data_IF_818620457714
#
_entry.id   IF_818620457714
#
_cell.length_a   1.000
_cell.length_b   1.000
_cell.length_c   1.000
_cell.angle_alpha   90.00
_cell.angle_beta   90.00
_cell.angle_gamma   90.00
#
_symmetry.space_group_name_H-M   'P 1'
#
loop_
_entity.id
_entity.type
_entity.pdbx_description
1 polymer ?
#
# COMPACT_ATOMS: atom_id res chain seq x y z
N UNK A 1 23.46 -23.93 -14.41
CA UNK A 1 22.39 -23.70 -13.60
C UNK A 1 22.49 -22.39 -12.90
N UNK A 2 21.52 -21.70 -12.71
CA UNK A 2 21.43 -20.26 -12.42
C UNK A 2 21.03 -20.69 -11.51
N UNK A 3 21.65 -19.82 -10.08
CA UNK A 3 20.61 -20.15 -8.38
C UNK A 3 20.15 -18.65 -8.46
N UNK A 4 18.67 -18.37 -8.68
CA UNK A 4 18.00 -17.16 -8.32
C UNK A 4 18.30 -16.96 -6.48
N UNK A 5 18.74 -16.04 -6.61
CA UNK A 5 18.96 -15.30 -5.08
C UNK A 5 17.46 -15.11 -4.49
N UNK A 6 17.30 -15.78 -3.29
CA UNK A 6 15.82 -15.86 -2.65
C UNK A 6 16.26 -14.40 -1.73
N UNK A 7 15.55 -13.08 -2.67
CA UNK A 7 15.01 -12.02 -1.26
C UNK A 7 14.46 -12.39 -0.29
N UNK A 8 14.55 -11.75 1.05
CA UNK A 8 13.74 -12.25 2.36
C UNK A 8 13.34 -10.60 2.22
N UNK A 9 12.18 -9.85 2.46
CA UNK A 9 11.40 -8.83 2.08
C UNK A 9 11.07 -9.56 3.42
N UNK A 10 10.94 -7.98 4.37
CA UNK A 10 10.77 -8.20 6.19
C UNK A 10 9.62 -6.77 5.81
N UNK A 11 8.41 -6.98 6.18
CA UNK A 11 7.69 -5.69 5.45
C UNK A 11 7.24 -5.32 7.33
N UNK A 12 7.98 -4.40 7.94
CA UNK A 12 7.29 -3.82 9.50
C UNK A 12 6.48 -2.69 8.92
N UNK A 13 5.43 -2.88 9.63
CA UNK A 13 4.56 -1.97 9.49
C UNK A 13 4.62 -1.13 11.13
N UNK A 14 5.08 0.34 11.64
CA UNK A 14 5.70 0.61 13.09
C UNK A 14 4.35 1.34 13.11
N UNK A 15 3.52 1.34 14.47
CA UNK A 15 2.32 1.79 14.55
C UNK A 15 3.18 3.32 15.61
N UNK A 16 1.84 4.22 15.78
CA UNK A 16 2.60 5.90 15.65
C UNK A 16 2.21 5.73 16.73
N UNK A 17 3.32 7.26 17.60
CA UNK A 17 2.97 7.87 18.46
C UNK A 17 2.68 9.23 18.29
N UNK A 18 1.95 9.75 18.85
CA UNK A 18 1.63 10.78 19.44
C UNK A 18 2.13 11.67 20.15
N UNK A 19 2.51 13.32 19.72
CA UNK A 19 2.85 13.80 20.91
C UNK A 19 2.65 15.13 20.14
N UNK A 20 2.07 16.25 21.15
CA UNK A 20 1.17 17.48 20.87
C UNK A 20 2.20 19.18 20.63
N UNK A 21 1.54 19.45 20.40
CA UNK A 21 1.42 21.33 20.59
C UNK A 21 2.58 21.77 19.85
N UNK A 22 2.21 23.12 19.42
CA UNK A 22 1.42 24.34 19.35
C UNK A 22 1.64 25.21 17.62
N UNK A 23 1.16 26.02 17.82
CA UNK A 23 0.98 27.07 16.30
C UNK A 23 2.18 27.84 16.11
N UNK A 24 2.24 28.77 15.17
CA UNK A 24 2.68 30.04 14.57
C UNK A 24 1.80 30.83 13.48
N UNK A 25 1.36 31.47 13.43
CA UNK A 25 0.75 32.47 12.71
C UNK A 25 1.66 33.27 11.83
N UNK A 26 0.41 33.36 10.54
CA UNK A 26 0.88 33.93 9.60
C UNK A 26 1.14 35.75 9.48
N UNK A 27 2.32 35.87 8.80
CA UNK A 27 2.09 37.34 8.19
C UNK A 27 3.04 37.97 7.25
N UNK A 28 2.65 38.63 6.04
CA UNK A 28 2.50 39.25 4.93
C UNK A 28 3.85 39.92 4.40
N UNK A 29 3.72 39.86 3.02
CA UNK A 29 4.39 41.23 1.88
C UNK A 29 5.94 41.23 1.99
N UNK A 30 6.52 40.93 0.93
CA UNK A 30 6.71 41.41 -0.11
C UNK A 30 7.86 41.42 -1.43
N UNK A 31 7.78 41.62 -2.46
CA UNK A 31 8.29 41.69 -3.84
C UNK A 31 9.04 42.84 -3.85
N UNK A 32 10.17 43.36 -4.57
CA UNK A 32 10.78 42.71 -5.71
C UNK A 32 12.32 43.37 -6.18
N UNK A 33 13.11 42.78 -7.28
CA UNK A 33 14.13 42.39 -7.66
C UNK A 33 15.15 41.96 -8.51
N UNK A 34 15.11 42.51 -9.51
CA UNK A 34 15.45 41.40 -10.86
C UNK A 34 17.06 41.97 -11.19
N UNK A 35 17.99 40.63 -11.28
CA UNK A 35 18.49 40.81 -12.78
C UNK A 35 18.99 39.50 -13.20
N UNK A 36 18.84 39.47 -14.60
CA UNK A 36 19.56 38.44 -15.41
C UNK A 36 20.50 38.56 -15.95
N UNK A 37 21.13 37.68 -15.95
CA UNK A 37 22.89 37.05 -17.63
C UNK A 37 21.85 35.34 -17.84
N UNK A 38 22.01 35.62 -19.15
CA UNK A 38 21.83 34.46 -20.14
C UNK A 38 23.07 33.68 -20.88
N UNK A 39 23.24 32.06 -20.27
CA UNK A 39 23.70 31.28 -22.22
C UNK A 39 23.17 30.30 -21.85
N UNK A 40 22.66 30.30 -23.01
CA UNK A 40 21.90 28.92 -23.52
C UNK A 40 23.14 28.00 -24.34
N UNK A 41 23.26 26.86 -25.24
CA UNK A 41 21.88 26.14 -25.28
C UNK A 41 21.72 24.42 -25.22
N UNK A 42 21.27 24.15 -25.10
CA UNK A 42 20.78 22.28 -25.73
C UNK A 42 21.29 21.16 -24.96
N UNK A 43 20.48 20.28 -25.35
CA UNK A 43 18.85 19.63 -24.27
C UNK A 43 19.86 17.92 -23.85
N UNK A 44 19.22 17.72 -22.50
CA UNK A 44 19.65 16.38 -21.76
C UNK A 44 18.71 15.74 -21.70
N UNK A 45 18.32 14.18 -22.26
CA UNK A 45 17.42 13.62 -22.20
C UNK A 45 18.02 12.54 -20.51
N UNK A 46 17.23 13.16 -19.29
CA UNK A 46 17.07 12.23 -18.57
C UNK A 46 15.54 12.21 -17.83
N UNK A 47 15.28 10.90 -18.89
CA UNK A 47 13.75 10.62 -18.47
C UNK A 47 14.10 9.21 -17.49
N UNK A 48 15.54 8.92 -16.92
CA UNK A 48 15.25 7.56 -16.59
C UNK A 48 14.95 7.82 -14.61
N UNK A 49 13.88 7.76 -14.25
CA UNK A 49 13.42 7.37 -12.38
C UNK A 49 14.48 6.30 -12.55
N UNK A 50 15.10 6.94 -11.83
CA UNK A 50 16.45 5.95 -11.03
C UNK A 50 15.37 5.90 -10.00
N UNK A 51 15.56 4.06 -10.08
CA UNK A 51 15.03 3.31 -8.19
C UNK A 51 15.46 3.73 -7.37
N UNK A 52 14.99 4.71 -6.82
CA UNK A 52 15.58 4.86 -5.05
C UNK A 52 15.25 3.10 -4.33
N UNK A 53 16.09 2.27 -4.54
CA UNK A 53 16.32 1.13 -3.93
C UNK A 53 17.39 1.44 -3.16
N UNK A 54 17.70 1.71 -2.32
CA UNK A 54 18.16 2.21 -0.97
C UNK A 54 18.62 0.55 -0.30
N UNK A 55 19.83 0.11 -0.61
CA UNK A 55 20.15 -1.04 0.34
C UNK A 55 20.57 -0.42 1.90
N UNK A 56 19.18 -0.11 2.55
CA UNK A 56 19.10 0.66 4.00
C UNK A 56 20.00 -0.36 4.58
N UNK A 57 20.61 -0.63 4.98
CA UNK A 57 21.67 -0.65 5.89
C UNK A 57 22.06 0.99 7.84
N UNK A 58 21.20 1.64 6.75
CA UNK A 58 21.18 2.79 7.61
C UNK A 58 19.38 3.55 8.00
N UNK A 59 18.75 2.43 8.32
CA UNK A 59 17.24 3.13 8.80
C UNK A 59 17.29 4.25 9.95
N UNK A 60 17.36 5.14 10.37
CA UNK A 60 17.69 6.48 11.03
C UNK A 60 17.00 5.87 12.17
N UNK A 61 16.14 5.10 12.36
CA UNK A 61 15.43 4.80 13.81
C UNK A 61 15.73 3.74 14.09
N UNK A 62 16.82 3.11 13.48
CA UNK A 62 17.26 1.62 14.00
C UNK A 62 18.08 1.91 15.43
N UNK A 63 18.46 1.00 16.08
CA UNK A 63 19.42 1.60 17.11
C UNK A 63 20.51 0.52 16.29
N UNK A 64 21.66 1.15 16.67
CA UNK A 64 23.12 0.75 16.20
C UNK A 64 23.83 -0.80 16.82
N UNK A 65 23.31 -0.37 17.99
CA UNK A 65 23.69 -1.77 19.09
C UNK A 65 22.78 -2.70 19.06
N UNK A 66 21.45 -2.80 18.47
CA UNK A 66 20.55 -3.75 18.58
C UNK A 66 20.82 -4.95 17.54
N UNK A 67 20.75 -6.20 18.32
CA UNK A 67 20.64 -7.11 17.45
C UNK A 67 20.28 -7.26 15.77
N UNK A 68 19.31 -6.47 15.50
CA UNK A 68 18.75 -6.42 14.05
C UNK A 68 20.00 -6.08 13.59
N UNK A 69 20.37 -4.44 13.93
CA UNK A 69 21.74 -4.15 13.16
C UNK A 69 22.85 -4.73 12.75
N UNK A 70 23.32 -5.57 13.79
CA UNK A 70 24.54 -6.53 14.02
C UNK A 70 24.39 -7.60 13.15
N UNK A 71 22.74 -8.11 13.06
CA UNK A 71 22.62 -8.80 11.68
C UNK A 71 22.43 -7.95 9.98
N UNK A 72 22.05 -7.27 10.68
CA UNK A 72 21.54 -6.63 8.49
C UNK A 72 23.16 -6.67 8.66
N UNK A 73 24.03 -5.93 9.33
CA UNK A 73 25.75 -5.46 8.75
C UNK A 73 26.56 -7.13 8.51
N UNK A 74 26.04 -8.15 9.02
CA UNK A 74 26.36 -9.33 7.50
C UNK A 74 25.96 -9.24 6.39
N UNK A 75 26.74 -10.44 5.80
CA UNK A 75 26.99 -10.80 4.36
C UNK A 75 25.36 -10.76 3.19
N UNK A 76 24.34 -9.83 3.85
CA UNK A 76 23.27 -9.60 3.35
C UNK A 76 22.46 -8.69 3.05
N UNK A 77 21.89 -8.29 1.94
CA UNK A 77 21.14 -7.30 1.02
C UNK A 77 20.01 -7.19 1.60
N UNK A 78 19.83 -6.40 2.81
CA UNK A 78 18.85 -5.76 3.38
C UNK A 78 18.02 -4.73 2.20
N UNK A 79 16.64 -5.01 2.25
CA UNK A 79 15.36 -3.64 1.36
C UNK A 79 14.42 -4.03 2.05
N UNK A 80 14.59 -2.03 2.72
CA UNK A 80 13.52 -1.66 3.25
C UNK A 80 11.73 -1.12 1.90
N UNK A 81 10.63 -1.70 2.60
CA UNK A 81 9.93 -0.88 1.66
C UNK A 81 8.78 -0.19 2.33
N UNK A 82 9.32 1.23 2.50
CA UNK A 82 8.60 1.66 3.29
C UNK A 82 8.02 3.54 2.67
N UNK A 83 6.45 3.58 3.11
CA UNK A 83 6.69 5.16 3.39
C UNK A 83 6.16 5.57 4.43
N UNK A 84 6.15 6.95 4.71
CA UNK A 84 5.80 7.81 5.81
C UNK A 84 4.59 7.41 6.93
N UNK A 85 3.91 6.83 5.86
CA UNK A 85 2.67 6.20 6.60
C UNK A 85 1.59 5.18 5.54
N UNK A 86 0.41 4.98 6.12
CA UNK A 86 0.40 3.10 5.83
C UNK A 86 -0.39 3.40 3.91
N UNK A 87 -0.87 4.58 3.72
CA UNK A 87 -1.05 4.66 2.15
C UNK A 87 0.26 4.50 1.85
N UNK A 88 1.17 5.14 1.74
CA UNK A 88 2.02 5.35 0.98
C UNK A 88 3.34 3.81 0.78
N UNK A 89 3.24 3.84 1.96
CA UNK A 89 3.61 2.23 2.14
C UNK A 89 3.03 1.18 1.60
N UNK A 90 1.86 1.06 1.40
CA UNK A 90 1.13 0.12 0.28
C UNK A 90 1.12 1.17 -1.11
N UNK A 91 1.55 1.99 -1.35
CA UNK A 91 1.89 2.45 -3.01
C UNK A 91 3.86 1.79 -3.31
N UNK A 92 4.62 1.74 -1.69
CA UNK A 92 6.17 1.33 -1.99
C UNK A 92 5.47 0.21 -2.44
N UNK A 93 5.05 -1.09 -1.51
CA UNK A 93 4.42 -2.28 -1.89
C UNK A 93 4.32 -2.58 -3.49
N UNK A 94 3.26 -1.58 -4.00
CA UNK A 94 2.51 -2.03 -5.29
C UNK A 94 3.89 -1.31 -6.11
N UNK A 95 4.53 -0.68 -6.22
CA UNK A 95 5.76 -0.10 -6.99
C UNK A 95 7.25 -1.68 -6.82
N UNK A 96 6.89 -1.92 -6.06
CA UNK A 96 8.11 -3.21 -5.32
C UNK A 96 7.69 -4.63 -6.25
N UNK A 97 6.03 -4.80 -6.01
CA UNK A 97 5.82 -6.17 -6.42
C UNK A 97 5.25 -6.11 -7.64
N UNK A 98 4.89 -4.55 -8.48
CA UNK A 98 3.70 -4.54 -10.01
C UNK A 98 4.58 -3.77 -10.59
N UNK A 99 5.15 -3.88 -12.02
CA UNK A 99 5.59 -2.94 -12.86
C UNK A 99 3.79 -2.91 -13.78
N UNK A 100 3.00 -3.41 -13.53
CA UNK A 100 1.79 -3.56 -14.18
C UNK A 100 0.59 -4.10 -13.43
N UNK A 101 -0.75 -3.83 -12.89
CA UNK A 101 -1.69 -4.30 -12.60
C UNK A 101 -2.60 -4.13 -13.04
N UNK A 102 -3.55 -5.20 -13.90
CA UNK A 102 -4.91 -4.83 -14.71
C UNK A 102 -5.97 -4.54 -13.62
N UNK A 103 -5.75 -5.46 -12.51
CA UNK A 103 -6.70 -5.20 -11.22
C UNK A 103 -6.10 -4.56 -10.35
N UNK A 104 -6.67 -3.62 -9.90
CA UNK A 104 -6.33 -3.20 -8.41
C UNK A 104 -7.78 -3.24 -7.09
N UNK A 105 -6.90 -3.65 -5.96
CA UNK A 105 -7.62 -3.61 -4.85
C UNK A 105 -7.62 -2.75 -3.98
N UNK A 106 -8.50 -1.59 -3.62
CA UNK A 106 -8.98 -0.86 -2.66
C UNK A 106 -9.41 -1.23 -1.45
N UNK A 107 -8.97 -0.39 -0.67
CA UNK A 107 -9.49 -0.90 1.10
C UNK A 107 -9.27 0.38 1.97
N UNK A 108 -10.21 0.46 2.97
CA UNK A 108 -9.63 1.29 3.77
C UNK A 108 -8.73 1.85 4.65
N UNK A 109 -7.39 2.54 5.11
CA UNK A 109 -6.50 2.24 5.26
C UNK A 109 -6.43 2.80 7.27
N UNK A 110 -7.73 2.67 7.45
CA UNK A 110 -7.90 3.14 9.03
C UNK A 110 -8.57 1.71 9.71
N UNK A 111 -9.39 1.10 8.64
CA UNK A 111 -10.14 -0.38 9.02
C UNK A 111 -9.61 -1.09 8.07
N UNK A 112 -8.70 -1.74 8.99
CA UNK A 112 -8.43 -2.74 7.88
C UNK A 112 -8.84 -4.61 7.72
N UNK A 113 -10.08 -4.87 8.43
CA UNK A 113 -10.13 -5.90 8.24
C UNK A 113 -10.91 -6.51 6.68
N UNK A 114 -10.55 -5.45 6.39
CA UNK A 114 -11.70 -5.66 4.44
C UNK A 114 -9.95 -5.65 3.95
N UNK A 115 -8.86 -4.73 4.34
CA UNK A 115 -8.03 -5.02 3.64
C UNK A 115 -6.94 -6.03 3.33
N UNK A 116 -7.37 -6.97 5.21
CA UNK A 116 -6.97 -8.39 5.46
C UNK A 116 -7.41 -9.24 4.30
N UNK A 117 -8.78 -9.19 4.23
CA UNK A 117 -9.61 -10.12 3.59
C UNK A 117 -9.27 -10.16 2.16
N UNK A 118 -8.70 -8.84 1.78
CA UNK A 118 -8.02 -8.42 0.23
C UNK A 118 -7.55 -9.99 -0.46
N UNK A 119 -6.49 -10.43 0.36
CA UNK A 119 -5.41 -11.43 0.68
C UNK A 119 -5.98 -12.94 -0.45
N UNK A 120 -7.67 -12.81 -0.17
CA UNK A 120 -8.26 -13.56 -0.96
C UNK A 120 -8.38 -13.72 -2.74
N UNK A 121 -8.17 -12.51 -2.83
CA UNK A 121 -8.64 -12.08 -3.65
C UNK A 121 -7.25 -12.14 -5.05
N UNK A 122 -6.24 -11.34 -4.37
CA UNK A 122 -4.95 -11.16 -4.66
C UNK A 122 -3.98 -12.16 -4.84
N UNK A 123 -3.89 -13.33 -4.32
CA UNK A 123 -3.02 -14.62 -4.83
C UNK A 123 -1.55 -14.11 -5.15
N UNK A 124 -1.12 -12.61 -4.72
CA UNK A 124 0.31 -11.91 -5.61
C UNK A 124 0.00 -11.75 -6.74
N UNK A 125 -1.19 -11.69 -7.51
CA UNK A 125 -1.61 -10.95 -8.84
C UNK A 125 -1.98 -9.63 -8.80
N UNK A 126 -2.42 -8.97 -7.65
CA UNK A 126 -3.29 -7.91 -8.05
C UNK A 126 -2.62 -7.00 -6.62
N UNK A 127 -2.07 -5.39 -7.21
CA UNK A 127 -1.77 -4.65 -6.37
C UNK A 127 -2.61 -4.12 -5.31
N UNK A 128 -2.49 -4.45 -3.95
CA UNK A 128 -3.29 -3.61 -2.95
C UNK A 128 -3.25 -2.08 -2.56
N UNK A 129 -4.05 -0.96 -2.96
CA UNK A 129 -3.57 0.36 -2.11
C UNK A 129 -4.73 0.54 -1.56
N UNK A 130 -3.86 1.18 -0.60
CA UNK A 130 -4.82 1.74 1.01
C UNK A 130 -5.25 2.94 0.74
N UNK A 131 -6.27 3.46 0.91
CA UNK A 131 -7.27 4.59 0.71
C UNK A 131 -7.68 5.37 2.17
N UNK A 132 -7.68 6.63 2.47
CA UNK A 132 -7.82 7.00 3.79
C UNK A 132 -9.08 7.74 3.62
N UNK A 133 -9.30 9.44 3.84
CA UNK A 133 -10.35 10.11 3.67
C UNK A 133 -10.41 10.50 2.42
N UNK A 134 -9.42 10.77 1.40
CA UNK A 134 -9.41 11.26 0.16
C UNK A 134 -9.02 10.69 -1.11
N UNK A 135 -8.91 10.51 -1.95
CA UNK A 135 -8.44 10.22 -3.14
C UNK A 135 -7.53 10.91 -3.31
N UNK A 136 -5.92 10.79 -3.11
CA UNK A 136 -4.81 11.34 -3.11
C UNK A 136 -4.46 11.49 -4.66
N UNK A 137 -3.63 12.20 -5.31
CA UNK A 137 -2.80 12.57 -6.45
C UNK A 137 -1.97 11.29 -6.50
N UNK A 138 -1.25 11.20 -5.53
CA UNK A 138 -0.35 10.02 -5.30
C UNK A 138 -1.05 8.14 -6.04
N UNK A 139 -2.13 8.41 -4.92
CA UNK A 139 -3.20 7.23 -5.59
C UNK A 139 -3.13 6.84 -7.16
N UNK A 140 -3.46 8.43 -7.58
CA UNK A 140 -4.14 8.36 -8.55
C UNK A 140 -3.24 7.78 -9.66
N UNK A 141 -2.12 9.09 -9.37
CA UNK A 141 -0.57 8.49 -10.16
C UNK A 141 0.02 6.96 -10.16
N UNK A 142 -0.29 6.62 -9.22
CA UNK A 142 -0.09 4.92 -8.96
C UNK A 142 -0.59 3.87 -9.96
N UNK A 143 -2.34 4.10 -9.44
CA UNK A 143 -3.05 3.46 -10.54
C UNK A 143 -2.74 3.74 -11.90
N UNK A 144 -2.71 4.88 -12.63
CA UNK A 144 -2.41 5.50 -13.72
C UNK A 144 -0.77 4.69 -14.18
N UNK A 145 0.04 4.78 -13.43
CA UNK A 145 1.50 3.77 -13.35
C UNK A 145 1.32 2.24 -13.89
N UNK A 146 0.10 1.66 -12.98
CA UNK A 146 -0.20 0.48 -13.12
C UNK A 146 -0.78 0.22 -14.60
N UNK A 147 -1.22 1.01 -15.26
CA UNK A 147 -1.97 0.60 -16.25
C UNK A 147 -3.43 -0.11 -16.09
N UNK A 148 -4.37 0.67 -14.89
CA UNK A 148 -5.17 -0.11 -14.05
C UNK A 148 -6.18 -0.33 -15.11
N UNK A 149 -7.14 -1.50 -15.57
CA UNK A 149 -8.48 -1.11 -15.94
C UNK A 149 -9.40 -1.09 -15.21
N UNK A 150 -9.34 -2.71 -14.26
CA UNK A 150 -10.49 -2.64 -13.18
C UNK A 150 -9.99 -2.27 -11.59
N UNK A 151 -11.10 -1.87 -11.15
CA UNK A 151 -10.93 -1.71 -9.77
C UNK A 151 -12.32 -2.39 -8.87
N UNK A 152 -11.56 -2.44 -7.43
CA UNK A 152 -12.21 -3.37 -7.02
C UNK A 152 -12.11 -2.89 -5.18
N UNK A 153 -13.23 -2.24 -4.87
CA UNK A 153 -13.27 -1.66 -3.58
C UNK A 153 -14.19 -2.02 -2.39
N UNK A 154 -13.29 -2.79 -1.40
CA UNK A 154 -13.59 -3.28 -0.13
C UNK A 154 -13.92 -2.75 0.56
N UNK A 155 -14.98 -3.00 1.26
CA UNK A 155 -15.96 -2.38 2.41
C UNK A 155 -16.86 -1.48 1.96
N UNK A 156 -17.62 -1.15 2.82
CA UNK A 156 -18.96 -0.22 2.41
C UNK A 156 -18.44 1.38 2.26
N UNK A 157 -19.04 2.31 2.24
CA UNK A 157 -19.21 3.39 1.93
C UNK A 157 -18.59 4.27 3.12
N UNK A 158 -18.88 4.11 4.32
CA UNK A 158 -18.45 4.49 5.14
C UNK A 158 -16.81 4.39 5.42
N UNK A 159 -15.85 3.22 4.82
CA UNK A 159 -14.98 3.13 4.63
C UNK A 159 -13.96 3.62 3.48
N UNK A 160 -15.01 3.71 2.79
CA UNK A 160 -14.48 4.45 1.27
C UNK A 160 -15.60 5.03 0.67
N UNK A 161 -16.21 6.53 0.49
CA UNK A 161 -16.87 7.18 0.32
C UNK A 161 -16.98 7.29 -1.31
N UNK A 162 -18.52 7.59 -1.31
CA UNK A 162 -19.10 7.60 -2.90
C UNK A 162 -18.28 8.30 -3.64
N UNK A 163 -17.78 9.54 -3.30
CA UNK A 163 -16.84 10.89 -3.50
C UNK A 163 -15.49 10.17 -4.21
N UNK A 164 -14.56 9.18 -3.32
CA UNK A 164 -13.79 8.31 -3.83
C UNK A 164 -14.14 7.63 -5.00
N UNK A 165 -14.99 6.73 -5.02
CA UNK A 165 -14.93 6.00 -6.12
C UNK A 165 -15.71 6.62 -7.24
N UNK A 166 -16.05 8.47 -6.96
CA UNK A 166 -16.69 8.67 -8.35
C UNK A 166 -15.22 9.55 -8.65
N UNK A 167 -14.31 9.87 -7.51
CA UNK A 167 -12.93 10.26 -8.42
C UNK A 167 -12.24 9.35 -9.13
N UNK A 168 -12.39 7.83 -8.96
CA UNK A 168 -11.86 6.63 -9.45
C UNK A 168 -12.05 6.50 -10.67
N UNK A 169 -13.57 6.61 -10.96
CA UNK A 169 -14.26 6.66 -12.21
C UNK A 169 -13.78 7.89 -13.51
N UNK A 170 -13.09 8.52 -12.76
CA UNK A 170 -12.66 9.81 -13.61
C UNK A 170 -11.07 9.77 -14.23
N UNK A 171 -10.44 8.76 -13.75
CA UNK A 171 -9.25 8.26 -13.59
C UNK A 171 -9.59 7.28 -14.86
N UNK A 172 -8.25 8.33 -15.83
CA UNK A 172 -8.40 7.58 -18.22
C UNK A 172 -7.93 6.35 -17.46
N UNK A 173 -8.88 5.25 -18.59
CA UNK A 173 -8.24 4.10 -18.80
C UNK A 173 -8.99 2.99 -17.92
N UNK A 174 -9.64 3.22 -16.72
CA UNK A 174 -10.52 2.70 -15.59
C UNK A 174 -12.44 2.38 -16.54
N UNK A 175 -11.86 1.37 -16.51
CA UNK A 175 -13.34 0.50 -17.37
C UNK A 175 -14.13 -0.46 -16.77
N UNK A 176 -14.14 -0.92 -15.19
CA UNK A 176 -15.08 -1.34 -14.80
C UNK A 176 -14.60 -0.64 -12.88
N UNK A 177 -15.95 -0.96 -11.96
CA UNK A 177 -15.31 -0.59 -10.58
C UNK A 177 -16.46 -1.08 -9.76
N UNK A 178 -16.13 -2.28 -9.03
CA UNK A 178 -16.71 -3.24 -8.58
C UNK A 178 -16.32 -3.32 -7.21
N UNK A 179 -17.95 -2.75 -6.18
CA UNK A 179 -17.28 -2.99 -4.98
C UNK A 179 -18.07 -4.33 -4.08
N UNK A 180 -17.46 -4.71 -3.19
CA UNK A 180 -17.54 -5.85 -2.13
C UNK A 180 -17.58 -5.47 -1.26
N UNK A 181 -19.01 -5.43 -0.37
CA UNK A 181 -19.42 -5.34 0.62
C UNK A 181 -20.59 -5.31 1.58
N UNK A 182 -20.33 -5.98 3.15
CA UNK A 182 -21.31 -6.14 4.12
C UNK A 182 -21.60 -5.17 4.78
N UNK A 183 -22.63 -6.00 5.98
CA UNK A 183 -23.19 -5.40 6.74
C UNK A 183 -21.78 -5.07 8.29
N UNK A 184 -21.02 -6.06 7.93
CA UNK A 184 -19.94 -5.63 8.96
C UNK A 184 -18.87 -6.68 8.46
N UNK A 185 -17.84 -6.32 9.16
CA UNK A 185 -16.37 -7.32 8.62
C UNK A 185 -16.23 -8.56 8.39
N UNK A 186 -17.76 -9.65 8.51
CA UNK A 186 -17.32 -10.66 9.00
C UNK A 186 -18.28 -11.27 7.26
N UNK A 187 -19.35 -10.53 7.36
CA UNK A 187 -20.23 -10.10 6.28
C UNK A 187 -19.11 -10.00 4.74
N UNK A 188 -18.66 -8.93 5.05
CA UNK A 188 -17.58 -8.49 3.60
C UNK A 188 -16.14 -9.58 3.26
N UNK A 189 -15.50 -9.85 4.66
CA UNK A 189 -14.91 -10.62 4.23
C UNK A 189 -15.86 -12.80 3.63
N UNK A 190 -16.93 -12.62 3.92
CA UNK A 190 -17.61 -14.14 3.54
C UNK A 190 -17.44 -13.36 1.77
N UNK A 191 -17.91 -12.54 1.33
CA UNK A 191 -18.54 -12.37 0.37
C UNK A 191 -17.46 -12.26 -0.66
N UNK A 192 -16.31 -11.53 -0.34
CA UNK A 192 -14.78 -11.71 -0.57
C UNK A 192 -14.80 -13.07 -1.04
N UNK A 193 -14.32 -13.88 -0.01
CA UNK A 193 -14.33 -15.31 0.06
C UNK A 193 -14.98 -15.86 -1.23
N UNK A 194 -15.83 -15.65 -1.28
CA UNK A 194 -16.96 -16.04 -2.11
C UNK A 194 -16.85 -15.91 -3.57
N UNK A 195 -16.26 -14.61 -3.36
CA UNK A 195 -15.70 -13.87 -4.71
C UNK A 195 -14.78 -14.66 -5.51
N UNK A 196 -13.83 -14.79 -4.68
CA UNK A 196 -12.63 -15.74 -4.72
C UNK A 196 -12.11 -17.03 -5.07
N UNK A 197 -13.72 -17.16 -5.23
CA UNK A 197 -14.05 -19.02 -5.38
C UNK A 197 -13.10 -20.01 -5.09
N UNK A 198 -12.56 -19.91 -3.45
CA UNK A 198 -11.51 -20.51 -2.95
C UNK A 198 -11.94 -21.87 -2.47
N UNK A 199 -12.24 -22.66 -2.30
CA UNK A 199 -12.73 -24.17 -1.87
C UNK A 199 -12.37 -24.76 -0.54
N UNK A 200 -11.00 -24.14 -0.26
CA UNK A 200 -10.87 -24.44 1.56
C UNK A 200 -10.75 -23.06 2.06
N UNK A 201 -10.92 -23.30 3.66
CA UNK A 201 -10.99 -22.05 4.47
C UNK A 201 -9.77 -22.16 5.46
N UNK A 202 -9.21 -21.49 6.07
CA UNK A 202 -9.08 -20.89 6.57
C UNK A 202 -9.91 -20.07 7.89
N UNK A 203 -9.83 -20.01 9.10
CA UNK A 203 -10.47 -19.25 10.75
C UNK A 203 -9.65 -18.42 11.28
N UNK A 204 -10.12 -17.33 11.37
CA UNK A 204 -8.93 -16.30 11.98
C UNK A 204 -10.04 -15.35 13.05
N UNK A 205 -9.66 -14.94 13.94
CA UNK A 205 -10.54 -13.95 14.79
C UNK A 205 -10.56 -12.51 13.93
N UNK A 206 -11.44 -12.10 14.14
CA UNK A 206 -11.88 -10.90 13.31
C UNK A 206 -11.94 -9.62 14.48
N UNK A 207 -11.36 -10.13 15.46
CA UNK A 207 -11.41 -8.49 16.34
C UNK A 207 -9.63 -9.29 17.33
N UNK A 208 -8.96 -10.19 16.91
CA UNK A 208 -7.55 -9.83 17.39
C UNK A 208 -7.19 -10.30 15.59
N UNK A 209 -5.79 -10.09 14.93
CA UNK A 209 -5.82 -10.08 13.57
C UNK A 209 -4.36 -10.93 13.47
N UNK A 210 -3.60 -10.92 14.82
CA UNK A 210 -2.25 -11.68 14.61
C UNK A 210 -2.68 -13.19 13.92
N UNK A 211 -3.16 -13.70 14.19
CA UNK A 211 -3.65 -15.03 13.45
C UNK A 211 -3.82 -15.20 12.17
N UNK A 212 -4.44 -14.30 11.43
CA UNK A 212 -4.90 -13.66 10.44
C UNK A 212 -3.52 -13.41 9.44
N UNK A 213 -2.67 -12.79 9.94
CA UNK A 213 -1.58 -11.94 9.61
C UNK A 213 -0.95 -13.46 9.50
N UNK A 214 -0.69 -14.12 10.33
CA UNK A 214 0.21 -15.48 9.92
C UNK A 214 -0.23 -16.47 9.00
N UNK A 215 -1.35 -16.24 8.54
CA UNK A 215 -2.34 -17.11 7.49
C UNK A 215 -1.80 -16.49 5.89
N UNK A 216 -1.31 -15.65 5.79
CA UNK A 216 -1.12 -14.96 4.73
C UNK A 216 -0.11 -15.67 3.46
N UNK A 217 0.83 -16.42 3.93
CA UNK A 217 1.46 -17.16 3.21
C UNK A 217 1.11 -18.59 2.82
N UNK A 218 -0.50 -19.00 3.05
CA UNK A 218 -1.16 -20.17 2.74
C UNK A 218 -2.36 -19.54 1.89
N UNK A 219 -2.30 -18.07 1.74
CA UNK A 219 -3.62 -17.76 1.32
C UNK A 219 -4.02 -18.37 -0.26
N UNK A 220 -3.02 -18.26 -0.57
CA UNK A 220 -3.26 -19.17 -2.26
C UNK A 220 -4.30 -20.75 -2.14
N UNK A 221 -3.83 -21.14 -1.14
CA UNK A 221 -4.48 -22.94 -1.09
C UNK A 221 -5.63 -22.60 -0.54
N UNK A 222 -5.97 -21.85 0.26
CA UNK A 222 -6.89 -21.48 1.25
C UNK A 222 -7.53 -20.30 1.61
N UNK A 223 -8.86 -20.02 1.60
CA UNK A 223 -9.06 -18.30 1.73
C UNK A 223 -9.69 -18.13 3.33
N UNK A 224 -8.93 -17.02 3.62
CA UNK A 224 -9.52 -16.30 4.87
C UNK A 224 -10.55 -16.20 5.35
N UNK A 225 -11.82 -16.49 6.47
CA UNK A 225 -12.51 -16.30 7.03
C UNK A 225 -12.50 -15.48 8.35
N UNK A 226 -12.88 -14.56 8.35
CA UNK A 226 -13.30 -13.75 9.80
C UNK A 226 -14.22 -14.52 10.99
N UNK A 227 -14.05 -14.46 11.80
CA UNK A 227 -15.31 -14.96 12.93
C UNK A 227 -14.77 -14.17 14.40
N UNK A 228 -16.05 -13.45 14.97
CA UNK A 228 -16.13 -13.96 16.40
C UNK A 228 -15.43 -14.72 17.23
N UNK A 229 -15.11 -14.33 18.37
CA UNK A 229 -14.54 -14.97 19.32
C UNK A 229 -16.13 -15.57 20.23
N UNK A 230 -15.79 -17.27 20.05
CA UNK A 230 -16.75 -17.30 20.98
C UNK A 230 -16.27 -17.31 22.12
#
# INVERSE_FOLDING_TARGET
>A
MKLRKKHVAIILALGMVLTSTGPILADQVTSPGVETVSSDPKPKDTNKSEIIVSPDVQDPKLDPNSSLAKFLSSDQTSMRISGPGRVETSIEISRFENTKSKTVILADARNYPDALAASNLTGGRYSVILVQNQLTQEIINEISRLETQDLIILGGTNSISEDIERGLANIGGIKNISRIAGENRYDTCQKIFNHAKKKSLILASGEKFPDALATSSILDQAGLLLTKKR
#
